data_IF_208647368292
#
_entry.id   IF_208647368292
#
_cell.length_a   1.000
_cell.length_b   1.000
_cell.length_c   1.000
_cell.angle_alpha   90.00
_cell.angle_beta   90.00
_cell.angle_gamma   90.00
#
_symmetry.space_group_name_H-M   'P 1'
#
loop_
_entity.id
_entity.type
_entity.pdbx_description
1 polymer ?
#
# COMPACT_ATOMS: atom_id res chain seq x y z
N UNK A 1 -6.39 -8.69 -3.47
CA UNK A 1 -6.95 -9.86 -3.38
C UNK A 1 -7.96 -10.44 -2.50
N UNK A 2 -8.32 -12.20 -2.27
CA UNK A 2 -9.34 -12.36 -1.39
C UNK A 2 -9.42 -11.82 0.28
N UNK A 3 -8.55 -11.93 0.94
CA UNK A 3 -8.69 -11.43 2.23
C UNK A 3 -8.93 -9.76 2.38
N UNK A 4 -8.69 -8.76 1.35
CA UNK A 4 -9.05 -7.68 1.78
C UNK A 4 -10.62 -7.70 1.24
N UNK A 5 -11.41 -8.53 0.27
CA UNK A 5 -12.44 -8.32 0.10
C UNK A 5 -13.11 -9.03 1.16
N UNK A 6 -13.26 -10.01 1.66
CA UNK A 6 -13.28 -10.61 3.14
C UNK A 6 -13.85 -9.77 3.74
N UNK A 7 -12.57 -8.62 4.44
CA UNK A 7 -12.78 -7.86 5.53
C UNK A 7 -14.01 -6.60 4.88
N UNK A 8 -13.90 -6.60 3.87
CA UNK A 8 -14.68 -5.37 3.80
C UNK A 8 -16.17 -6.38 3.40
N UNK A 9 -16.28 -7.43 3.49
CA UNK A 9 -17.53 -7.71 3.78
C UNK A 9 -18.18 -7.90 4.99
N UNK A 10 -17.19 -8.68 5.93
CA UNK A 10 -17.32 -8.58 7.37
C UNK A 10 -17.53 -6.72 8.11
N UNK A 11 -17.09 -6.12 7.24
CA UNK A 11 -17.37 -4.94 7.82
C UNK A 11 -18.82 -4.41 7.93
N UNK A 12 -19.67 -4.56 6.27
CA UNK A 12 -20.70 -4.44 5.90
C UNK A 12 -21.82 -5.61 7.01
N UNK A 13 -21.13 -6.97 7.51
CA UNK A 13 -22.01 -7.79 7.68
C UNK A 13 -21.84 -7.10 9.19
N UNK A 14 -21.43 -6.43 10.05
CA UNK A 14 -21.30 -6.05 11.30
C UNK A 14 -21.50 -4.54 11.14
N UNK A 15 -22.41 -3.91 10.47
CA UNK A 15 -23.51 -2.44 9.85
C UNK A 15 -22.19 -1.29 9.23
N UNK A 16 -21.41 -1.86 8.81
CA UNK A 16 -20.13 -0.70 8.45
C UNK A 16 -20.86 -0.59 6.89
N UNK A 17 -20.63 1.23 6.60
CA UNK A 17 -20.29 1.51 5.32
C UNK A 17 -19.01 1.24 4.59
N UNK A 18 -19.21 0.65 3.17
CA UNK A 18 -18.14 0.81 2.43
C UNK A 18 -18.50 1.84 0.93
N UNK A 19 -17.57 2.81 1.09
CA UNK A 19 -17.83 4.22 0.29
C UNK A 19 -16.71 3.78 -0.95
N UNK A 20 -17.46 4.03 -1.80
CA UNK A 20 -16.07 4.04 -2.96
C UNK A 20 -16.18 5.60 -3.80
N UNK A 21 -14.91 6.38 -2.64
CA UNK A 21 -15.11 7.55 -3.26
C UNK A 21 -13.71 8.27 -2.49
N UNK A 22 -13.09 9.38 -3.32
CA UNK A 22 -11.90 10.29 -2.32
C UNK A 22 -12.39 10.54 -1.49
N UNK A 23 -11.49 10.69 -0.55
CA UNK A 23 -11.58 12.00 0.86
C UNK A 23 -10.39 12.70 0.13
N UNK A 24 -10.94 14.37 0.15
CA UNK A 24 -10.00 15.57 -0.44
C UNK A 24 -9.75 16.39 1.05
N UNK A 25 -10.68 16.14 1.77
CA UNK A 25 -10.32 17.15 2.82
C UNK A 25 -10.98 16.58 3.98
N UNK A 26 -10.47 17.15 5.35
CA UNK A 26 -10.49 17.11 6.61
C UNK A 26 -11.53 18.39 7.79
N UNK A 27 -12.48 18.10 7.88
CA UNK A 27 -12.86 19.93 8.25
C UNK A 27 -12.90 19.86 9.55
N UNK A 28 -12.24 20.43 10.36
CA UNK A 28 -12.26 21.00 12.02
C UNK A 28 -13.33 22.46 12.61
N UNK A 29 -13.71 21.86 13.41
CA UNK A 29 -14.45 23.13 14.01
C UNK A 29 -13.69 23.19 15.67
N UNK A 30 -13.42 24.26 16.38
CA UNK A 30 -12.59 24.52 17.56
C UNK A 30 -11.98 23.47 17.71
N UNK A 31 -10.94 22.92 16.80
CA UNK A 31 -9.76 22.18 16.82
C UNK A 31 -9.79 20.35 17.07
N UNK A 32 -12.01 19.83 16.86
CA UNK A 32 -12.19 18.93 16.44
C UNK A 32 -12.38 18.44 15.08
N UNK A 33 -12.59 17.17 14.41
CA UNK A 33 -13.24 16.95 13.28
C UNK A 33 -14.44 17.39 13.76
N UNK A 34 -15.05 17.41 12.29
CA UNK A 34 -16.79 17.61 12.41
C UNK A 34 -17.14 17.07 11.09
N UNK A 35 -15.93 16.91 10.03
CA UNK A 35 -16.53 15.85 8.93
C UNK A 35 -15.29 15.74 7.51
N UNK A 36 -15.24 14.74 7.17
CA UNK A 36 -14.78 14.45 6.14
C UNK A 36 -15.32 14.69 4.54
N UNK A 37 -14.77 15.34 4.08
CA UNK A 37 -14.84 15.75 2.64
C UNK A 37 -14.25 14.79 1.45
N UNK A 38 -15.48 14.75 0.49
CA UNK A 38 -15.39 13.47 -0.41
C UNK A 38 -15.48 14.40 -1.85
N UNK A 39 -15.55 13.61 -3.12
CA UNK A 39 -16.18 13.68 -3.93
C UNK A 39 -17.61 13.94 -4.10
N UNK A 40 -17.72 12.88 -3.52
CA UNK A 40 -19.60 12.84 -3.36
C UNK A 40 -20.36 13.95 -2.75
N UNK A 41 -19.20 14.77 -1.40
CA UNK A 41 -19.84 14.94 -0.46
C UNK A 41 -19.81 14.94 0.61
N UNK A 42 -20.21 15.53 1.53
CA UNK A 42 -18.97 15.78 3.20
C UNK A 42 -19.73 14.62 4.27
N UNK A 43 -19.21 14.29 4.72
CA UNK A 43 -19.34 12.87 5.54
C UNK A 43 -18.92 13.26 7.38
N UNK A 44 -19.83 13.78 7.68
CA UNK A 44 -20.05 14.24 9.12
C UNK A 44 -19.67 12.87 9.89
N UNK A 45 -18.40 13.53 10.82
CA UNK A 45 -18.30 12.40 12.09
C UNK A 45 -17.91 13.16 13.32
N UNK A 46 -17.58 12.36 14.07
CA UNK A 46 -16.74 12.97 15.59
C UNK A 46 -15.27 12.33 15.80
N UNK A 47 -15.24 11.14 14.48
CA UNK A 47 -13.57 10.69 14.33
C UNK A 47 -13.28 10.43 13.14
N UNK A 48 -12.09 10.48 12.76
CA UNK A 48 -11.27 9.67 11.48
C UNK A 48 -10.21 8.96 11.34
N UNK A 49 -10.47 8.15 11.28
CA UNK A 49 -8.61 7.57 10.78
C UNK A 49 -8.30 7.49 9.45
N UNK A 50 -6.85 8.19 9.65
CA UNK A 50 -5.95 8.39 8.23
C UNK A 50 -5.26 6.83 7.96
N UNK A 51 -5.69 6.64 7.05
CA UNK A 51 -5.11 4.97 6.32
C UNK A 51 -5.06 4.91 4.91
N UNK A 52 -4.50 6.53 4.27
CA UNK A 52 -4.65 6.68 2.89
C UNK A 52 -3.09 5.89 2.26
N UNK A 53 -2.27 5.69 3.04
CA UNK A 53 -1.04 5.04 3.04
C UNK A 53 -0.12 6.57 2.47
N UNK A 54 0.68 6.61 1.11
CA UNK A 54 1.39 7.31 0.74
C UNK A 54 0.94 9.07 0.37
N UNK A 55 -0.88 8.95 -0.11
CA UNK A 55 -1.77 9.89 0.15
C UNK A 55 -2.18 10.54 1.35
N UNK A 56 -1.69 10.10 2.64
CA UNK A 56 -2.18 10.59 4.04
C UNK A 56 -1.13 11.84 4.14
N UNK A 57 -0.08 12.32 3.22
CA UNK A 57 1.02 13.03 3.56
C UNK A 57 -0.10 14.09 3.20
N UNK A 58 -0.91 14.35 1.98
CA UNK A 58 -0.97 15.94 1.59
C UNK A 58 -2.51 15.52 2.50
N UNK A 59 -3.04 15.31 2.69
CA UNK A 59 -4.75 15.16 4.13
C UNK A 59 -3.51 15.78 5.58
N UNK A 60 -2.15 15.48 6.03
CA UNK A 60 -2.23 15.87 6.82
C UNK A 60 -1.37 17.23 6.79
N UNK A 61 -1.14 17.59 5.86
CA UNK A 61 -0.79 18.75 5.45
C UNK A 61 -1.98 19.67 5.42
N UNK A 62 -3.16 19.34 4.96
CA UNK A 62 -4.32 20.07 5.39
C UNK A 62 -4.20 20.33 6.73
N UNK A 63 -4.22 19.14 7.85
CA UNK A 63 -4.34 19.78 8.96
C UNK A 63 -3.34 20.31 10.12
N UNK A 64 -2.78 21.67 8.95
CA UNK A 64 -1.34 21.72 9.29
C UNK A 64 -0.44 21.10 9.95
N UNK A 65 -0.35 19.76 10.16
CA UNK A 65 1.06 18.83 10.25
C UNK A 65 2.17 18.26 9.12
N UNK A 66 3.16 18.23 9.18
CA UNK A 66 4.06 18.22 8.40
C UNK A 66 4.24 16.75 9.01
N UNK A 67 4.72 15.57 8.04
CA UNK A 67 5.09 14.67 8.04
C UNK A 67 6.12 13.79 6.97
N UNK A 68 7.32 13.60 7.04
CA UNK A 68 8.47 12.68 6.44
C UNK A 68 7.72 11.49 5.85
N UNK A 69 7.27 11.57 5.01
CA UNK A 69 6.61 10.12 4.49
C UNK A 69 7.17 10.10 3.26
N UNK A 70 7.77 9.59 2.25
CA UNK A 70 8.01 9.60 0.58
C UNK A 70 7.53 7.97 0.03
N UNK A 71 7.36 8.31 -1.04
CA UNK A 71 7.04 7.31 -2.18
C UNK A 71 8.29 5.87 -2.29
N UNK A 72 8.02 4.95 -1.93
CA UNK A 72 8.95 4.03 -2.40
C UNK A 72 8.04 2.81 -2.92
N UNK A 73 8.48 3.12 -4.46
CA UNK A 73 8.55 2.11 -5.62
C UNK A 73 8.89 1.05 -5.26
N UNK A 74 7.46 0.29 -5.22
CA UNK A 74 7.75 -1.33 -5.66
C UNK A 74 7.51 -1.63 -6.86
N UNK A 75 8.66 -2.51 -7.46
CA UNK A 75 7.82 -3.19 -8.95
C UNK A 75 8.06 -4.71 -8.96
N UNK A 76 6.98 -5.54 -9.63
CA UNK A 76 6.93 -6.80 -9.63
C UNK A 76 6.83 -7.19 -11.32
N UNK A 77 7.06 -8.12 -11.70
CA UNK A 77 6.61 -8.73 -12.61
C UNK A 77 5.67 -10.41 -12.31
N UNK A 78 4.66 -10.04 -12.87
CA UNK A 78 3.72 -11.80 -13.04
C UNK A 78 3.45 -12.57 -13.91
N UNK A 79 4.15 -13.69 -14.32
CA UNK A 79 4.43 -14.38 -15.31
C UNK A 79 3.44 -15.61 -15.59
N UNK A 80 2.41 -15.13 -16.31
CA UNK A 80 0.92 -16.68 -16.56
C UNK A 80 1.40 -17.67 -17.06
N UNK A 81 0.70 -18.85 -17.04
CA UNK A 81 1.13 -19.80 -16.80
C UNK A 81 2.21 -20.27 -17.51
N UNK A 82 3.68 -19.91 -15.73
CA UNK A 82 5.09 -20.15 -16.36
C UNK A 82 5.12 -21.87 -16.36
N UNK A 83 6.01 -22.15 -16.84
CA UNK A 83 6.75 -23.72 -16.81
C UNK A 83 7.55 -24.37 -16.07
N UNK A 84 7.57 -22.94 -15.00
CA UNK A 84 8.49 -23.54 -13.97
C UNK A 84 7.84 -22.43 -12.76
N UNK A 85 7.67 -23.50 -11.42
CA UNK A 85 7.67 -22.59 -10.49
C UNK A 85 8.72 -23.03 -9.35
N UNK A 86 8.64 -22.09 -8.22
CA UNK A 86 9.66 -23.08 -6.92
C UNK A 86 8.31 -23.30 -6.44
N UNK A 87 8.72 -24.57 -5.31
CA UNK A 87 7.62 -25.28 -4.43
C UNK A 87 7.19 -24.05 -3.52
N UNK A 88 8.21 -23.33 -3.03
CA UNK A 88 8.20 -22.51 -1.69
C UNK A 88 8.33 -20.70 -2.53
N UNK A 89 7.95 -19.81 -1.73
CA UNK A 89 8.71 -18.25 -1.91
C UNK A 89 10.24 -18.83 -2.04
N UNK A 90 11.00 -17.90 -2.47
CA UNK A 90 12.23 -17.70 -2.50
C UNK A 90 12.77 -16.44 -2.76
N UNK A 91 14.00 -16.20 -1.97
CA UNK A 91 14.69 -14.60 -2.33
C UNK A 91 15.97 -14.96 -3.20
N UNK A 92 16.11 -14.03 -3.89
CA UNK A 92 17.02 -14.26 -4.94
C UNK A 92 18.31 -13.28 -4.85
N UNK A 93 19.08 -13.59 -4.02
CA UNK A 93 20.06 -12.31 -2.76
C UNK A 93 21.06 -11.52 -4.25
N UNK A 94 21.64 -12.18 -5.33
CA UNK A 94 22.39 -11.94 -6.24
C UNK A 94 21.19 -10.52 -6.67
N UNK A 95 19.95 -10.68 -7.43
CA UNK A 95 19.11 -9.75 -7.75
C UNK A 95 18.11 -9.01 -7.18
N UNK A 96 18.25 -9.45 -5.09
CA UNK A 96 17.60 -8.51 -4.43
C UNK A 96 16.05 -8.23 -4.53
N UNK A 97 15.56 -9.69 -5.29
CA UNK A 97 13.99 -10.06 -5.55
C UNK A 97 13.92 -10.85 -4.96
N UNK A 98 12.17 -11.31 -4.40
CA UNK A 98 11.52 -12.64 -3.98
C UNK A 98 11.19 -12.98 -5.60
N UNK A 99 10.66 -14.38 -5.56
CA UNK A 99 10.02 -15.24 -6.53
C UNK A 99 8.87 -15.97 -5.67
N UNK A 100 7.57 -15.59 -6.14
CA UNK A 100 6.48 -16.15 -5.45
C UNK A 100 5.71 -17.11 -6.30
N UNK A 101 5.83 -18.46 -5.68
CA UNK A 101 4.44 -19.00 -6.74
C UNK A 101 3.05 -18.64 -6.04
N UNK A 102 2.23 -18.46 -7.12
CA UNK A 102 0.90 -18.09 -6.81
C UNK A 102 0.29 -19.41 -7.32
N UNK A 103 -1.54 -18.83 -7.10
CA UNK A 103 -2.44 -19.93 -8.09
C UNK A 103 -2.82 -19.13 -9.73
N UNK A 104 -2.18 -17.94 -9.31
CA UNK A 104 -2.47 -17.11 -10.74
C UNK A 104 -0.87 -17.40 -11.33
N UNK A 105 0.28 -17.33 -11.15
CA UNK A 105 1.51 -17.67 -11.74
C UNK A 105 2.46 -17.36 -11.46
N UNK A 106 3.60 -16.99 -11.42
CA UNK A 106 4.75 -16.89 -10.92
C UNK A 106 4.99 -15.43 -11.00
N UNK A 107 5.05 -14.59 -9.60
CA UNK A 107 5.07 -13.27 -9.10
C UNK A 107 7.09 -12.90 -8.46
N UNK A 108 7.86 -12.38 -9.55
CA UNK A 108 8.67 -11.61 -9.20
C UNK A 108 9.12 -10.52 -8.60
N UNK A 109 9.01 -10.14 -7.60
CA UNK A 109 8.80 -8.36 -6.92
C UNK A 109 10.18 -8.61 -6.59
N UNK A 110 10.80 -7.15 -6.67
CA UNK A 110 11.94 -6.21 -6.20
C UNK A 110 12.05 -5.05 -6.29
N UNK A 111 13.08 -4.92 -6.35
CA UNK A 111 13.37 -3.55 -6.68
C UNK A 111 12.37 -2.77 -6.34
N UNK A 112 13.57 -1.45 -5.29
CA UNK A 112 13.36 -0.08 -4.95
C UNK A 112 13.61 1.10 -5.62
N UNK A 113 12.87 1.96 -5.74
CA UNK A 113 13.14 3.65 -6.22
C UNK A 113 12.34 4.58 -5.69
N UNK A 114 12.98 5.43 -5.33
CA UNK A 114 12.55 7.09 -5.08
C UNK A 114 12.06 7.62 -6.08
N UNK A 115 10.87 8.27 -6.13
CA UNK A 115 11.03 9.17 -7.27
C UNK A 115 9.29 9.84 -7.07
N UNK A 116 8.70 10.21 -6.08
CA UNK A 116 7.39 10.20 -5.64
C UNK A 116 6.11 10.10 -6.33
N UNK A 117 4.96 10.11 -5.99
CA UNK A 117 3.92 9.40 -6.62
C UNK A 117 3.28 10.01 -8.01
N UNK A 118 4.22 11.24 -9.20
CA UNK A 118 3.35 11.74 -10.01
C UNK A 118 3.51 11.33 -11.36
N UNK A 119 4.69 10.64 -11.20
CA UNK A 119 5.75 10.03 -12.60
C UNK A 119 5.22 8.78 -12.45
N UNK A 120 4.73 8.16 -14.06
CA UNK A 120 4.41 6.75 -13.91
C UNK A 120 5.97 5.86 -14.23
N UNK A 121 5.78 4.46 -13.85
CA UNK A 121 6.36 3.23 -13.73
C UNK A 121 7.63 3.50 -14.80
N UNK A 122 8.87 3.46 -13.78
CA UNK A 122 9.98 2.94 -14.86
C UNK A 122 10.56 1.70 -15.26
N UNK A 123 11.13 1.89 -16.59
CA UNK A 123 11.36 0.78 -17.26
C UNK A 123 12.29 -0.15 -16.62
N UNK A 124 13.30 0.39 -16.40
CA UNK A 124 14.97 -0.22 -15.73
C UNK A 124 14.64 -1.25 -14.10
N UNK A 125 13.64 -0.61 -13.41
CA UNK A 125 13.55 -1.87 -12.39
C UNK A 125 12.69 -3.17 -13.58
N UNK A 126 11.81 -3.07 -14.41
CA UNK A 126 11.20 -3.77 -14.76
C UNK A 126 11.73 -4.90 -15.27
N UNK A 127 12.99 -4.07 -16.25
CA UNK A 127 14.24 -5.38 -16.95
C UNK A 127 14.86 -5.68 -15.74
N UNK A 128 15.49 -4.78 -15.28
CA UNK A 128 16.16 -5.68 -13.75
C UNK A 128 15.51 -6.90 -13.29
N UNK A 129 14.75 -6.82 -13.09
CA UNK A 129 14.13 -7.86 -12.80
C UNK A 129 13.41 -9.50 -13.47
N UNK A 130 12.95 -8.80 -14.97
CA UNK A 130 12.95 -9.73 -16.05
C UNK A 130 14.23 -10.45 -16.19
N UNK A 131 15.45 -9.73 -16.44
CA UNK A 131 16.75 -9.91 -16.37
C UNK A 131 17.33 -10.86 -15.18
N UNK A 132 17.34 -10.92 -14.21
CA UNK A 132 17.51 -11.71 -12.80
C UNK A 132 16.57 -13.34 -12.89
N UNK A 133 15.16 -13.03 -13.09
CA UNK A 133 14.26 -13.68 -13.35
C UNK A 133 15.07 -14.78 -14.80
N UNK A 134 15.34 -14.31 -16.08
CA UNK A 134 15.98 -15.36 -16.76
C UNK A 134 17.28 -15.56 -16.10
N UNK A 135 18.20 -15.39 -15.27
CA UNK A 135 19.41 -15.94 -15.09
C UNK A 135 18.50 -17.56 -14.06
N UNK A 136 17.77 -17.08 -13.30
CA UNK A 136 17.57 -17.77 -12.19
C UNK A 136 16.44 -19.27 -12.97
N UNK A 137 15.65 -19.35 -14.09
CA UNK A 137 15.17 -19.82 -14.47
C UNK A 137 15.35 -19.34 -16.28
N UNK A 138 16.64 -20.51 -16.74
CA UNK A 138 16.68 -20.01 -18.08
C UNK A 138 15.68 -20.54 -18.92
N UNK A 139 14.96 -21.71 -18.46
CA UNK A 139 14.48 -22.15 -19.43
C UNK A 139 12.82 -22.18 -19.49
N UNK A 140 12.41 -21.06 -18.30
CA UNK A 140 11.32 -20.56 -18.00
C UNK A 140 10.31 -19.53 -19.77
N UNK A 141 9.33 -20.44 -19.50
CA UNK A 141 8.45 -20.19 -21.09
C UNK A 141 6.88 -19.76 -19.86
N UNK A 142 6.59 -18.70 -20.60
CA UNK A 142 4.91 -18.53 -20.15
C UNK A 142 4.21 -17.47 -21.23
N UNK A 143 3.22 -17.75 -21.27
CA UNK A 143 2.21 -16.86 -22.44
C UNK A 143 1.76 -15.67 -22.34
N UNK A 144 2.24 -14.72 -20.87
CA UNK A 144 2.20 -12.92 -20.56
C UNK A 144 3.10 -13.05 -18.94
N UNK A 145 2.95 -11.59 -19.69
CA UNK A 145 3.35 -11.26 -17.50
C UNK A 145 3.18 -9.67 -18.03
N UNK A 146 2.75 -9.73 -16.47
CA UNK A 146 2.01 -8.37 -15.77
C UNK A 146 3.01 -7.22 -15.90
N UNK A 147 2.76 -6.07 -15.86
CA UNK A 147 3.81 -5.18 -15.08
C UNK A 147 3.11 -4.42 -13.83
N UNK A 148 3.89 -4.40 -12.99
CA UNK A 148 2.92 -3.28 -11.90
C UNK A 148 4.31 -2.72 -11.40
N UNK A 149 3.85 -1.88 -10.34
CA UNK A 149 4.36 -0.52 -9.54
C UNK A 149 3.65 0.19 -8.39
N UNK A 150 3.75 0.22 -7.43
CA UNK A 150 2.97 0.42 -6.42
C UNK A 150 4.09 1.83 -5.21
N UNK A 151 3.17 2.11 -4.96
CA UNK A 151 3.97 3.19 -3.84
C UNK A 151 3.84 2.79 -1.99
N UNK A 152 5.11 2.30 -1.51
CA UNK A 152 5.40 2.23 -0.39
C UNK A 152 4.88 3.39 0.55
N UNK A 153 4.38 3.61 1.54
CA UNK A 153 4.77 5.01 2.24
C UNK A 153 5.66 4.53 3.19
N UNK A 154 6.60 5.49 3.07
CA UNK A 154 7.75 5.05 3.64
C UNK A 154 8.56 6.10 4.89
N UNK A 155 8.49 5.86 5.80
CA UNK A 155 9.20 7.12 7.13
C UNK A 155 10.35 6.32 7.22
N UNK A 156 11.47 8.07 7.39
CA UNK A 156 12.62 7.41 7.83
C UNK A 156 13.16 6.53 8.69
N UNK A 157 12.59 6.23 10.03
CA UNK A 157 12.52 5.74 10.91
C UNK A 157 11.95 4.29 10.67
N UNK A 158 11.25 3.94 9.95
CA UNK A 158 10.56 2.86 9.47
C UNK A 158 10.02 2.50 10.02
N UNK A 159 9.27 3.32 11.34
CA UNK A 159 8.25 3.30 12.26
C UNK A 159 6.99 3.79 11.79
N UNK A 160 5.71 3.23 11.41
CA UNK A 160 4.46 3.68 11.39
C UNK A 160 3.67 4.78 11.98
N UNK A 161 3.07 5.74 11.61
CA UNK A 161 2.55 7.18 12.35
C UNK A 161 0.95 6.52 12.92
N UNK A 162 1.19 6.15 14.17
CA UNK A 162 -0.17 5.39 14.67
C UNK A 162 -0.58 6.21 15.78
N UNK A 163 -1.92 6.70 15.84
CA UNK A 163 -2.50 7.51 17.13
C UNK A 163 -3.16 8.60 16.82
N UNK A 164 -3.76 9.18 17.67
CA UNK A 164 -4.53 10.57 17.93
C UNK A 164 -3.62 11.98 17.02
N UNK A 165 -3.66 12.89 16.28
CA UNK A 165 -3.25 13.81 16.17
C UNK A 165 -3.88 15.00 17.21
N UNK A 166 -2.94 14.94 18.35
CA UNK A 166 -3.33 15.99 19.09
C UNK A 166 -4.71 15.81 19.71
N UNK A 167 -5.69 16.46 19.84
CA UNK A 167 -6.86 16.24 20.69
C UNK A 167 -8.35 16.27 19.46
N UNK A 168 -7.57 16.38 18.23
CA UNK A 168 -8.95 16.74 17.30
C UNK A 168 -9.65 15.45 16.90
N UNK A 169 -9.60 14.18 17.47
CA UNK A 169 -10.32 12.93 17.02
C UNK A 169 -10.04 12.31 15.48
N UNK A 170 -8.93 13.10 14.64
CA UNK A 170 -8.52 12.60 13.79
C UNK A 170 -7.07 11.24 14.28
N UNK A 171 -6.87 10.29 13.89
CA UNK A 171 -5.96 9.14 13.88
C UNK A 171 -5.28 9.23 12.92
N UNK A 172 -3.89 9.02 12.93
CA UNK A 172 -2.62 8.44 11.90
C UNK A 172 -2.94 7.06 12.16
N UNK A 173 -2.74 6.24 11.08
CA UNK A 173 -2.60 5.10 10.78
C UNK A 173 -1.71 4.37 9.69
N UNK A 174 -0.64 4.78 9.03
CA UNK A 174 -0.11 4.91 7.90
C UNK A 174 1.35 5.00 7.73
N UNK A 175 2.22 4.54 7.15
CA UNK A 175 3.75 4.71 7.06
C UNK A 175 4.02 3.35 7.39
N UNK A 176 3.14 2.07 7.01
CA UNK A 176 3.59 0.76 7.00
C UNK A 176 4.63 0.04 6.39
N UNK A 177 5.36 1.13 5.48
CA UNK A 177 5.96 0.36 4.06
C UNK A 177 5.58 -1.37 3.59
N UNK A 178 6.59 -1.98 4.09
CA UNK A 178 6.42 -3.41 3.49
C UNK A 178 5.72 -3.77 4.25
N UNK A 179 4.98 -4.34 5.69
CA UNK A 179 4.34 -4.54 6.73
C UNK A 179 3.08 -4.22 7.10
N UNK A 180 2.43 -3.44 6.43
CA UNK A 180 0.94 -3.31 6.07
C UNK A 180 0.16 -4.05 6.50
N UNK A 181 0.38 -5.01 5.81
CA UNK A 181 -0.90 -6.06 5.89
C UNK A 181 -0.48 -6.87 7.14
N UNK A 182 -0.03 -7.34 7.52
CA UNK A 182 1.18 -7.60 8.45
C UNK A 182 0.50 -7.31 9.70
N UNK A 183 0.97 -6.14 9.84
CA UNK A 183 0.62 -4.79 11.11
C UNK A 183 -0.66 -4.21 11.28
N UNK A 184 -1.53 -4.26 10.40
CA UNK A 184 -2.70 -4.18 10.36
C UNK A 184 -4.09 -4.41 11.29
N UNK A 185 -3.79 -5.36 11.63
CA UNK A 185 -4.68 -5.67 12.94
C UNK A 185 -4.10 -5.24 14.27
N UNK A 186 -2.83 -5.15 14.41
CA UNK A 186 -2.69 -4.12 15.57
C UNK A 186 -2.50 -3.07 15.84
N UNK A 187 -2.59 -2.54 14.89
CA UNK A 187 -2.80 -0.42 13.95
C UNK A 187 -4.07 -0.48 14.09
N UNK A 188 -5.23 -1.03 14.13
CA UNK A 188 -6.54 -1.45 14.08
C UNK A 188 -6.73 -1.20 15.70
N UNK A 189 -6.30 -2.33 16.63
CA UNK A 189 -6.35 -2.12 17.77
C UNK A 189 -5.89 -1.20 18.71
N UNK A 190 -4.65 -0.20 18.30
CA UNK A 190 -4.47 0.75 18.87
C UNK A 190 -5.45 2.01 18.39
N UNK A 191 -5.51 2.60 17.54
CA UNK A 191 -6.71 3.17 17.01
C UNK A 191 -8.04 3.07 17.54
N UNK A 192 -8.62 2.36 17.69
CA UNK A 192 -9.98 1.67 18.47
C UNK A 192 -10.26 2.05 19.84
#
# INVERSE_FOLDING_TARGET
>A
GQYMHDLAQVLRDEGGTYLQTEAVDITLSDGRITQVQTRQGALPCDHAVLAAGIWSKALMRKLGVKVHLEAERGYHLHFKNPSQTPRNPMMVSKGKFAVNPMASGLRCAGTVELGGITKGPSKRPLELIKRHTKQVFPSLTYDDVEEWMGFRPSTPDSLPLVGELGKTGVFAAFGHQHIGLTAGPKTGRIVA
#
